data_IF_264993298340
#
_entry.id   IF_264993298340
#
_cell.length_a   1.000
_cell.length_b   1.000
_cell.length_c   1.000
_cell.angle_alpha   90.00
_cell.angle_beta   90.00
_cell.angle_gamma   90.00
#
_symmetry.space_group_name_H-M   'P 1'
#
loop_
_entity.id
_entity.type
_entity.pdbx_description
1 polymer ?
#
# COMPACT_ATOMS: atom_id res chain seq x y z
N UNK A 1 22.65 3.50 22.45
CA UNK A 1 22.24 3.74 23.62
C UNK A 1 20.82 4.74 23.78
N UNK A 2 20.41 5.88 22.98
CA UNK A 2 19.07 6.71 23.26
C UNK A 2 17.92 5.79 22.99
N UNK A 3 18.07 5.05 22.00
CA UNK A 3 16.86 4.09 21.59
C UNK A 3 16.63 3.51 22.39
N UNK A 4 17.56 2.48 23.19
CA UNK A 4 17.42 1.46 24.12
C UNK A 4 16.96 1.82 25.59
N UNK A 5 17.38 3.28 25.88
CA UNK A 5 16.69 4.22 26.62
C UNK A 5 15.35 4.08 26.81
N UNK A 6 14.98 4.80 25.73
CA UNK A 6 13.48 4.64 25.16
C UNK A 6 12.58 3.78 25.08
N UNK A 7 12.94 2.45 25.08
CA UNK A 7 12.61 1.03 25.24
C UNK A 7 12.25 0.60 26.29
N UNK A 8 13.43 0.53 27.22
CA UNK A 8 13.01 0.49 29.06
C UNK A 8 12.37 0.97 29.11
N UNK A 9 11.85 2.48 29.09
CA UNK A 9 10.99 3.24 29.84
C UNK A 9 9.94 3.17 28.87
N UNK A 10 9.54 2.65 27.96
CA UNK A 10 8.25 2.47 27.66
C UNK A 10 7.47 1.77 26.86
N UNK A 11 8.09 0.36 26.45
CA UNK A 11 7.98 -0.76 26.21
C UNK A 11 7.01 -1.23 27.19
N UNK A 12 5.09 -1.32 27.44
CA UNK A 12 4.43 -2.31 27.99
C UNK A 12 3.83 -3.04 27.38
N UNK A 13 2.96 -4.14 27.92
CA UNK A 13 2.23 -5.15 27.78
C UNK A 13 1.04 -4.45 26.91
N UNK A 14 0.37 -3.56 27.43
CA UNK A 14 -0.88 -2.97 26.47
C UNK A 14 -0.66 -2.08 25.08
N UNK A 15 0.86 -1.57 25.42
CA UNK A 15 1.48 -0.55 24.04
C UNK A 15 3.00 -1.31 23.98
N UNK A 16 2.86 -2.21 23.29
CA UNK A 16 4.59 -2.48 23.02
C UNK A 16 5.06 -2.29 21.75
N UNK A 17 6.39 -2.24 22.06
CA UNK A 17 7.18 -2.09 20.81
C UNK A 17 7.47 -2.80 19.67
N UNK A 18 7.33 -2.65 18.09
CA UNK A 18 7.95 -3.80 17.42
C UNK A 18 8.50 -3.04 16.40
N UNK A 19 9.58 -3.71 16.36
CA UNK A 19 10.96 -3.45 15.37
C UNK A 19 10.95 -4.14 13.38
N UNK A 20 10.96 -3.58 12.82
CA UNK A 20 11.37 -3.74 12.01
C UNK A 20 12.58 -3.58 11.05
N UNK A 21 13.03 -4.61 10.56
CA UNK A 21 14.17 -4.41 9.95
C UNK A 21 14.11 -3.45 8.25
N UNK A 22 14.43 -2.86 8.16
CA UNK A 22 14.68 -1.54 7.46
C UNK A 22 15.44 -1.46 5.87
N UNK A 23 16.47 -2.57 5.88
CA UNK A 23 17.36 -2.77 4.83
C UNK A 23 16.91 -2.75 3.57
N UNK A 24 15.96 -3.59 3.25
CA UNK A 24 15.30 -3.93 2.41
C UNK A 24 13.82 -3.02 2.37
N UNK A 25 13.72 -1.94 1.97
CA UNK A 25 12.37 -0.86 2.12
C UNK A 25 11.33 -1.76 1.57
N UNK A 26 11.26 -2.31 0.23
CA UNK A 26 10.07 -3.14 0.08
C UNK A 26 9.43 -4.06 1.03
N UNK A 27 10.32 -4.61 1.33
CA UNK A 27 9.87 -5.81 2.24
C UNK A 27 9.49 -5.37 3.60
N UNK A 28 10.58 -4.24 4.42
CA UNK A 28 10.30 -3.63 5.32
C UNK A 28 8.21 -3.26 5.83
N UNK A 29 8.16 -2.43 4.32
CA UNK A 29 6.92 -1.44 4.14
C UNK A 29 5.99 -2.72 4.21
N UNK A 30 5.52 -3.96 3.74
CA UNK A 30 5.24 -5.14 3.54
C UNK A 30 5.24 -6.10 4.24
N UNK A 31 5.62 -6.20 5.32
CA UNK A 31 6.19 -6.78 6.49
C UNK A 31 5.44 -5.72 7.98
N UNK A 32 5.28 -4.38 7.79
CA UNK A 32 5.26 -3.07 8.87
C UNK A 32 3.45 -3.33 8.72
N UNK A 33 2.77 -3.58 7.30
CA UNK A 33 1.62 -3.48 7.29
C UNK A 33 1.16 -4.91 7.61
N UNK A 34 1.52 -5.97 7.24
CA UNK A 34 0.93 -6.98 7.28
C UNK A 34 0.90 -7.62 8.96
N UNK A 35 1.89 -6.69 9.75
CA UNK A 35 2.17 -7.07 11.09
C UNK A 35 0.86 -5.89 11.69
N UNK A 36 0.56 -4.81 11.23
CA UNK A 36 -0.79 -4.43 11.38
C UNK A 36 -1.58 -4.82 11.76
N UNK A 37 -2.39 -5.31 10.17
CA UNK A 37 -3.25 -5.73 10.21
C UNK A 37 -4.03 -7.28 10.90
N UNK A 38 -2.91 -8.00 10.99
CA UNK A 38 -2.97 -9.29 11.62
C UNK A 38 -3.83 -9.06 13.44
N UNK A 39 -3.15 -8.17 13.70
CA UNK A 39 -3.60 -7.87 15.10
C UNK A 39 -4.85 -6.64 15.12
N UNK A 40 -5.60 -6.63 14.13
CA UNK A 40 -6.85 -6.29 13.80
C UNK A 40 -7.52 -7.17 13.52
N UNK A 41 -8.59 -7.63 14.14
CA UNK A 41 -9.77 -8.99 13.96
C UNK A 41 -10.66 -8.23 12.92
N UNK A 42 -10.42 -8.28 11.64
CA UNK A 42 -10.75 -7.68 10.25
C UNK A 42 -12.30 -8.83 9.96
N UNK A 43 -13.36 -8.06 10.30
CA UNK A 43 -15.01 -8.72 9.72
C UNK A 43 -15.19 -8.63 8.19
N UNK A 44 -15.60 -8.94 7.42
CA UNK A 44 -16.17 -8.28 6.19
C UNK A 44 -17.47 -7.97 6.26
N UNK A 45 -17.57 -6.52 6.13
CA UNK A 45 -18.86 -5.84 6.33
C UNK A 45 -19.56 -6.09 4.74
N UNK A 46 -20.97 -5.67 5.21
CA UNK A 46 -21.62 -6.50 3.96
C UNK A 46 -21.46 -4.88 3.06
N UNK A 47 -20.73 -5.44 2.05
CA UNK A 47 -20.42 -4.63 1.05
C UNK A 47 -21.63 -4.47 0.17
N UNK A 48 -22.84 -3.21 0.02
CA UNK A 48 -23.64 -3.52 -1.23
C UNK A 48 -23.14 -2.55 -2.02
N UNK A 49 -22.77 -3.39 -3.29
CA UNK A 49 -22.14 -2.63 -4.37
C UNK A 49 -22.89 -1.53 -4.93
N UNK A 50 -22.60 -0.28 -5.12
CA UNK A 50 -23.29 1.00 -5.87
C UNK A 50 -23.73 0.30 -6.90
N UNK A 51 -24.94 0.71 -7.36
CA UNK A 51 -25.61 1.14 -8.63
C UNK A 51 -24.42 1.76 -9.65
N UNK A 52 -23.48 1.98 -10.20
CA UNK A 52 -22.93 2.52 -10.73
C UNK A 52 -23.71 2.44 -12.31
N UNK A 53 -24.10 4.00 -12.99
CA UNK A 53 -24.55 3.68 -14.34
C UNK A 53 -23.27 3.78 -15.38
N UNK A 54 -23.83 2.63 -16.25
CA UNK A 54 -22.86 2.55 -17.43
C UNK A 54 -22.39 3.79 -18.39
N UNK A 55 -21.69 5.00 -18.43
CA UNK A 55 -21.21 5.44 -19.68
C UNK A 55 -21.85 5.13 -20.50
N UNK A 56 -22.41 5.42 -21.75
CA UNK A 56 -21.79 5.09 -23.26
C UNK A 56 -20.66 5.58 -23.81
N UNK A 57 -19.25 4.32 -24.26
CA UNK A 57 -18.37 4.62 -24.38
C UNK A 57 -18.12 5.53 -25.68
N UNK A 58 -17.72 6.74 -25.34
CA UNK A 58 -17.49 7.50 -26.82
C UNK A 58 -16.90 6.44 -27.87
N UNK A 59 -17.07 7.01 -29.28
CA UNK A 59 -16.48 6.45 -30.35
C UNK A 59 -15.84 6.86 -30.72
N UNK A 60 -14.14 6.54 -29.70
CA UNK A 60 -13.22 7.36 -30.09
C UNK A 60 -12.41 6.81 -30.98
N UNK A 61 -12.33 7.35 -32.07
CA UNK A 61 -11.42 7.31 -33.28
C UNK A 61 -10.37 7.59 -33.37
N UNK A 62 -9.08 6.91 -33.00
CA UNK A 62 -7.62 7.32 -33.04
C UNK A 62 -7.61 8.35 -34.38
N UNK A 63 -7.28 9.84 -34.26
CA UNK A 63 -6.52 10.47 -35.04
C UNK A 63 -5.62 9.75 -35.95
N UNK A 64 -5.34 9.08 -37.40
CA UNK A 64 -4.33 8.39 -37.60
C UNK A 64 -3.06 9.53 -38.20
N UNK A 65 -2.49 10.18 -36.79
CA UNK A 65 -1.49 11.08 -37.33
C UNK A 65 -0.19 10.40 -36.81
N UNK A 66 1.02 10.80 -38.16
CA UNK A 66 1.96 9.76 -38.30
C UNK A 66 2.97 10.45 -37.30
N UNK A 67 3.19 10.34 -36.03
CA UNK A 67 3.95 10.39 -34.75
C UNK A 67 5.57 9.55 -34.67
N UNK A 68 6.36 10.31 -34.60
CA UNK A 68 7.80 10.00 -34.61
C UNK A 68 7.72 9.45 -33.41
N UNK A 69 8.12 8.36 -33.17
CA UNK A 69 8.21 7.53 -31.83
C UNK A 69 10.17 8.00 -31.97
N UNK A 70 10.30 7.89 -30.56
CA UNK A 70 11.71 7.69 -29.61
C UNK A 70 12.25 6.32 -30.30
N UNK A 71 13.18 5.90 -30.43
CA UNK A 71 13.79 4.30 -30.21
C UNK A 71 13.94 4.20 -28.71
N UNK A 72 13.67 2.98 -28.44
CA UNK A 72 14.13 2.55 -27.02
C UNK A 72 15.35 1.57 -26.88
N UNK A 73 16.05 2.20 -25.96
CA UNK A 73 17.50 2.22 -26.35
C UNK A 73 17.58 0.35 -25.68
N UNK A 74 17.10 0.24 -24.84
CA UNK A 74 16.88 -1.03 -23.78
C UNK A 74 16.46 -2.07 -24.42
#
# INVERSE_FOLDING_TARGET
EAKDKMFLATDTKHAPWFVVNSDNKKSARLNCISHLLSQIPYKDLPFKKPKIKTMKKSKYKPISYKYNVVPEIF
#
